data_IF_153244748827
#
_entry.id   IF_153244748827
#
_cell.length_a   1.000
_cell.length_b   1.000
_cell.length_c   1.000
_cell.angle_alpha   90.00
_cell.angle_beta   90.00
_cell.angle_gamma   90.00
#
_symmetry.space_group_name_H-M   'P 1'
#
loop_
_entity.id
_entity.type
_entity.pdbx_description
1 polymer ?
#
# COMPACT_ATOMS: atom_id res chain seq x y z
N UNK A 1 -8.83 3.23 -21.95
CA UNK A 1 -9.22 2.52 -20.73
C UNK A 1 -8.47 3.05 -19.34
N UNK A 2 -9.12 4.05 -18.68
CA UNK A 2 -8.88 4.23 -17.68
C UNK A 2 -8.43 3.33 -16.85
N UNK A 3 -7.45 2.65 -15.98
CA UNK A 3 -7.30 1.39 -15.32
C UNK A 3 -7.22 1.85 -13.79
N UNK A 4 -8.45 1.17 -13.21
CA UNK A 4 -9.31 1.59 -11.85
C UNK A 4 -8.04 1.11 -11.15
N UNK A 5 -7.20 1.61 -10.74
CA UNK A 5 -6.29 2.05 -9.80
C UNK A 5 -6.87 2.55 -8.56
N UNK A 6 -7.39 1.51 -7.71
CA UNK A 6 -7.60 1.78 -5.97
C UNK A 6 -6.62 2.73 -5.26
N UNK A 7 -6.76 3.92 -4.55
CA UNK A 7 -5.81 4.98 -4.21
C UNK A 7 -6.35 5.22 -2.87
N UNK A 8 -6.16 4.92 -1.73
CA UNK A 8 -6.11 5.54 -0.66
C UNK A 8 -5.41 6.56 0.28
N UNK A 9 -5.95 7.44 1.49
CA UNK A 9 -5.39 8.31 2.66
C UNK A 9 -5.86 7.69 3.72
N UNK A 10 -5.28 7.09 4.73
CA UNK A 10 -5.58 6.91 5.94
C UNK A 10 -4.62 7.61 7.23
N UNK A 11 -5.28 8.02 8.13
CA UNK A 11 -5.16 9.33 8.96
C UNK A 11 -5.29 8.08 10.71
N UNK A 12 -4.00 7.15 11.21
CA UNK A 12 -4.56 6.42 12.20
C UNK A 12 -4.54 7.54 13.64
N UNK A 13 -4.54 8.44 13.38
CA UNK A 13 -4.56 9.41 14.57
C UNK A 13 -6.66 10.15 14.67
N UNK A 14 -7.05 9.65 13.81
CA UNK A 14 -8.79 10.31 13.58
C UNK A 14 -9.31 9.62 14.00
N UNK A 15 -8.82 8.24 14.22
CA UNK A 15 -9.84 7.40 15.35
C UNK A 15 -9.48 6.65 16.10
N UNK A 16 -9.15 7.17 17.39
CA UNK A 16 -8.84 5.95 18.45
C UNK A 16 -9.66 5.74 19.93
N UNK A 17 -10.95 6.45 19.63
CA UNK A 17 -11.78 5.98 20.62
C UNK A 17 -12.68 5.00 19.93
N UNK A 18 -13.64 4.00 20.29
CA UNK A 18 -14.60 2.95 19.83
C UNK A 18 -15.60 3.94 19.01
N UNK A 19 -16.29 5.16 19.88
CA UNK A 19 -17.29 5.82 19.71
C UNK A 19 -17.02 6.27 17.73
N UNK A 20 -15.55 6.82 17.68
CA UNK A 20 -15.08 7.74 16.84
C UNK A 20 -15.64 7.07 15.47
N UNK A 21 -16.31 7.89 14.61
CA UNK A 21 -16.72 7.39 13.03
C UNK A 21 -15.41 6.52 12.18
N UNK A 22 -14.88 5.72 11.65
CA UNK A 22 -14.14 4.86 11.07
C UNK A 22 -13.83 5.71 9.37
N UNK A 23 -15.00 6.01 9.17
CA UNK A 23 -15.09 6.82 8.06
C UNK A 23 -13.74 8.33 8.01
N UNK A 24 -13.90 8.62 9.33
CA UNK A 24 -13.03 10.06 9.60
C UNK A 24 -11.85 10.21 9.36
N UNK A 25 -11.31 8.74 9.19
CA UNK A 25 -9.97 8.17 9.06
C UNK A 25 -9.34 7.92 7.82
N UNK A 26 -10.17 7.66 6.69
CA UNK A 26 -10.21 7.94 5.46
C UNK A 26 -10.00 9.43 4.88
N UNK A 27 -9.23 9.82 4.74
CA UNK A 27 -8.69 10.99 3.92
C UNK A 27 -8.91 11.56 2.81
N UNK A 28 -8.41 10.75 1.77
CA UNK A 28 -8.93 10.37 0.81
C UNK A 28 -9.25 8.76 0.14
N UNK A 29 -10.16 9.02 -0.68
CA UNK A 29 -10.23 7.89 -1.41
C UNK A 29 -10.63 8.39 -3.21
N UNK A 30 -9.74 7.01 -3.64
CA UNK A 30 -10.53 7.14 -5.42
C UNK A 30 -10.58 5.47 -6.04
N UNK A 31 -11.16 5.86 -6.99
CA UNK A 31 -12.20 6.15 -7.28
C UNK A 31 -13.54 6.90 -6.41
N UNK A 32 -14.06 8.18 -7.19
CA UNK A 32 -15.46 8.82 -5.91
C UNK A 32 -16.18 8.13 -5.94
N UNK A 33 -16.72 7.20 -7.10
CA UNK A 33 -17.66 6.84 -7.31
C UNK A 33 -17.92 4.90 -6.57
N UNK A 34 -16.70 4.37 -5.75
CA UNK A 34 -17.20 3.30 -5.11
C UNK A 34 -17.76 4.42 -3.60
N UNK A 35 -18.96 3.16 -3.47
CA UNK A 35 -19.91 3.45 -1.82
C UNK A 35 -19.05 3.51 -1.02
N UNK A 36 -19.47 4.24 0.59
CA UNK A 36 -18.70 4.61 1.30
C UNK A 36 -18.91 2.78 2.06
N UNK A 37 -19.66 2.08 2.28
CA UNK A 37 -19.79 0.93 2.58
C UNK A 37 -18.34 0.09 1.82
N UNK A 38 -18.11 -0.06 0.90
CA UNK A 38 -17.07 -0.61 0.21
C UNK A 38 -16.34 -0.03 0.45
N UNK A 39 -15.96 1.57 0.66
CA UNK A 39 -14.98 2.04 0.86
C UNK A 39 -13.83 1.70 2.01
N UNK A 40 -15.08 1.54 3.05
CA UNK A 40 -15.15 1.23 4.98
C UNK A 40 -14.83 -0.41 4.84
N UNK A 41 -14.85 -1.10 4.37
CA UNK A 41 -14.97 -2.57 4.40
C UNK A 41 -13.32 -3.06 3.53
N UNK A 42 -12.65 -2.26 2.67
CA UNK A 42 -11.38 -2.59 1.90
C UNK A 42 -10.26 -1.67 2.61
N UNK A 43 -10.84 -0.45 2.90
CA UNK A 43 -9.74 0.43 4.61
C UNK A 43 -9.82 -0.09 5.67
N UNK A 44 -10.86 -1.08 6.54
CA UNK A 44 -10.44 -1.67 7.59
C UNK A 44 -9.88 -3.06 7.66
N UNK A 45 -10.14 -3.62 6.38
CA UNK A 45 -9.62 -5.30 6.46
C UNK A 45 -8.03 -4.79 5.94
N UNK A 46 -7.61 -3.57 5.39
CA UNK A 46 -5.90 -3.43 5.06
C UNK A 46 -5.52 -2.51 6.39
N UNK A 47 -6.52 -1.94 7.29
CA UNK A 47 -5.63 -0.95 8.01
C UNK A 47 -5.65 -1.85 9.57
N UNK A 48 -6.84 -2.86 9.29
CA UNK A 48 -6.94 -3.80 10.86
C UNK A 48 -5.69 -4.55 10.54
N UNK A 49 -5.31 -5.12 9.54
CA UNK A 49 -3.98 -6.26 9.22
C UNK A 49 -2.58 -5.21 9.22
N UNK A 50 -2.25 -3.90 8.52
CA UNK A 50 -1.79 -3.29 9.24
C UNK A 50 -1.51 -3.12 10.59
N UNK A 51 -2.45 -2.44 11.04
CA UNK A 51 -2.34 -2.12 12.76
C UNK A 51 -1.60 -3.28 13.35
N UNK A 52 -2.00 -4.25 13.02
CA UNK A 52 -1.40 -5.81 13.95
C UNK A 52 0.20 -6.14 13.52
N UNK A 53 0.35 -5.57 12.35
CA UNK A 53 1.99 -5.62 11.68
C UNK A 53 2.49 -4.43 12.73
N UNK A 54 1.88 -3.74 12.89
CA UNK A 54 2.58 -2.08 13.56
C UNK A 54 3.08 -2.54 14.91
N UNK A 55 1.98 -3.13 15.38
CA UNK A 55 1.82 -3.34 16.81
C UNK A 55 2.87 -5.05 17.69
N UNK A 56 2.75 -5.89 17.17
CA UNK A 56 3.73 -6.93 16.65
C UNK A 56 4.96 -7.11 15.83
N UNK A 57 4.99 -6.71 15.14
CA UNK A 57 6.52 -6.70 13.69
C UNK A 57 6.26 -5.27 13.18
N UNK A 58 6.80 -5.07 12.28
CA UNK A 58 6.80 -3.71 11.67
C UNK A 58 5.73 -3.79 10.61
N UNK A 59 5.74 -2.21 9.70
CA UNK A 59 5.04 -2.22 8.97
C UNK A 59 4.77 -2.66 7.46
N UNK A 60 3.89 -3.05 6.91
CA UNK A 60 4.16 -4.46 5.95
C UNK A 60 3.97 -3.25 4.91
N UNK A 61 4.73 -3.70 4.09
CA UNK A 61 5.31 -2.71 2.69
C UNK A 61 4.01 -2.94 1.75
N UNK A 62 3.74 -4.45 1.87
CA UNK A 62 2.75 -4.63 0.75
C UNK A 62 1.72 -5.89 1.53
N UNK A 63 0.42 -5.91 1.21
CA UNK A 63 -0.29 -6.64 1.44
C UNK A 63 -1.03 -7.64 0.71
N UNK A 64 -0.88 -8.65 0.70
CA UNK A 64 -1.28 -9.73 -0.50
C UNK A 64 -2.92 -10.25 -0.02
N UNK A 65 -3.83 -9.57 -0.69
CA UNK A 65 -5.49 -10.54 -0.54
C UNK A 65 -5.66 -11.14 -1.54
N UNK A 66 -6.72 -11.98 -1.26
CA UNK A 66 -7.57 -12.67 -2.31
C UNK A 66 -8.50 -12.06 -3.49
N UNK A 67 -8.41 -10.49 -3.67
CA UNK A 67 -8.88 -9.03 -3.96
C UNK A 67 -7.75 -8.50 -4.89
N UNK A 68 -6.29 -8.50 -4.75
CA UNK A 68 -5.32 -7.86 -5.00
C UNK A 68 -4.47 -7.68 -4.05
N UNK A 69 -3.12 -6.92 -4.94
CA UNK A 69 -1.83 -7.16 -4.07
C UNK A 69 -1.87 -5.37 -3.89
N UNK A 70 -1.97 -5.16 -2.61
CA UNK A 70 -1.65 -3.55 -1.90
C UNK A 70 -0.26 -3.00 -1.28
N UNK A 71 0.13 -2.09 -1.99
CA UNK A 71 1.03 -1.31 -1.40
C UNK A 71 0.92 -0.21 -0.36
N UNK A 72 1.27 -0.60 0.41
CA UNK A 72 1.46 0.57 2.04
C UNK A 72 2.89 1.58 1.90
N UNK A 73 2.51 2.50 2.14
CA UNK A 73 3.45 3.48 2.36
C UNK A 73 3.47 4.62 3.30
N UNK A 74 4.18 4.25 4.40
CA UNK A 74 3.89 5.26 5.76
C UNK A 74 4.62 6.41 5.01
N UNK A 75 3.61 7.81 5.35
CA UNK A 75 4.56 9.16 5.52
C UNK A 75 4.17 9.94 6.37
N UNK A 76 4.62 9.90 7.32
CA UNK A 76 4.33 10.64 8.86
C UNK A 76 3.31 9.55 9.58
N UNK A 77 2.42 10.18 10.43
CA UNK A 77 1.18 9.44 10.63
C UNK A 77 0.25 8.93 9.43
N UNK A 78 0.20 9.29 8.11
CA UNK A 78 -0.05 9.13 7.67
C UNK A 78 0.36 7.45 6.53
N UNK A 79 -0.71 7.18 6.09
CA UNK A 79 -0.85 5.51 5.46
C UNK A 79 -1.54 5.37 4.00
N UNK A 80 -0.68 5.82 2.78
CA UNK A 80 -1.12 5.66 1.89
C UNK A 80 -1.09 4.29 0.97
N UNK A 81 -2.05 3.93 0.65
CA UNK A 81 -2.42 2.77 0.29
C UNK A 81 -2.64 2.80 -1.78
N UNK A 82 -2.14 1.89 -2.25
CA UNK A 82 -2.67 1.70 -3.93
C UNK A 82 -2.50 0.39 -3.95
N UNK A 83 -3.32 -0.21 -5.07
CA UNK A 83 -3.10 -1.14 -6.01
C UNK A 83 -2.09 -1.57 -6.94
N UNK A 84 -1.18 -2.97 -6.71
CA UNK A 84 -0.60 -3.00 -7.33
C UNK A 84 -1.15 -2.98 -8.92
N UNK A 85 -1.00 -3.05 -10.26
CA UNK A 85 -1.07 -3.68 -11.50
C UNK A 85 -0.98 -5.10 -11.49
N UNK A 86 -1.80 -5.95 -11.99
CA UNK A 86 -1.08 -7.26 -12.50
C UNK A 86 -0.10 -7.49 -12.95
N UNK A 87 0.58 -7.87 -12.57
CA UNK A 87 2.62 -8.28 -13.05
C UNK A 87 3.12 -7.90 -12.94
N UNK A 88 3.05 -6.98 -12.18
CA UNK A 88 4.04 -5.66 -10.74
C UNK A 88 4.86 -6.96 -10.36
N UNK A 89 6.42 -7.62 -10.56
CA UNK A 89 6.26 -8.20 -9.23
C UNK A 89 7.48 -7.01 -8.54
N UNK A 90 7.33 -7.10 -7.35
CA UNK A 90 7.59 -6.35 -6.05
C UNK A 90 9.02 -7.28 -5.73
N UNK A 91 10.14 -5.77 -6.35
CA UNK A 91 11.31 -5.83 -6.04
C UNK A 91 11.47 -5.59 -4.69
N UNK A 92 11.88 -6.09 -3.87
CA UNK A 92 12.21 -6.00 -2.25
C UNK A 92 13.91 -5.54 -2.31
N UNK A 93 14.01 -4.24 -2.76
CA UNK A 93 15.29 -3.01 -2.60
C UNK A 93 15.49 -3.26 -1.10
N UNK A 94 16.31 -4.67 -1.19
CA UNK A 94 16.70 -4.36 0.27
C UNK A 94 18.35 -3.54 0.40
N UNK A 95 18.58 -3.51 0.93
CA UNK A 95 19.81 -2.18 1.18
C UNK A 95 20.61 -3.24 1.16
N UNK A 96 21.32 -2.33 -0.41
CA UNK A 96 22.86 -3.16 -0.61
C UNK A 96 22.59 -4.00 -1.44
N UNK A 97 22.88 -4.47 -2.69
CA UNK A 97 24.58 -3.37 -3.40
C UNK A 97 24.00 -3.35 -4.75
N UNK A 98 24.07 -2.79 -5.45
CA UNK A 98 24.01 -2.53 -7.09
C UNK A 98 25.10 -3.05 -7.91
N UNK A 99 24.98 -4.30 -8.19
CA UNK A 99 25.51 -5.17 -8.93
C UNK A 99 26.00 -4.78 -10.18
N UNK A 100 26.73 -3.97 -10.22
CA UNK A 100 27.18 -2.85 -11.98
C UNK A 100 27.35 -4.25 -13.04
N UNK A 101 26.49 -3.99 -14.08
CA UNK A 101 26.70 -4.82 -15.33
C UNK A 101 28.11 -5.08 -15.86
N UNK A 102 29.17 -5.81 -15.44
CA UNK A 102 30.21 -6.53 -15.95
C UNK A 102 29.61 -7.18 -17.28
N UNK A 103 29.97 -6.60 -18.75
CA UNK A 103 29.32 -7.20 -19.79
C UNK A 103 30.13 -6.54 -20.66
N UNK A 104 30.55 -5.66 -21.38
CA UNK A 104 31.07 -5.49 -23.21
C UNK A 104 32.22 -4.57 -23.23
N UNK A 105 33.22 -4.15 -24.17
CA UNK A 105 32.88 -5.02 -24.96
C UNK A 105 34.24 -6.08 -25.37
N UNK A 106 33.72 -7.64 -26.09
CA UNK A 106 34.85 -8.26 -26.17
C UNK A 106 35.51 -7.33 -28.10
N UNK A 107 36.76 -6.84 -27.73
CA UNK A 107 37.64 -6.80 -29.49
C UNK A 107 37.70 -8.17 -29.53
N UNK A 108 37.81 -8.36 -30.62
CA UNK A 108 38.07 -9.19 -32.16
C UNK A 108 38.63 -8.46 -33.01
N UNK A 109 39.19 -7.55 -33.45
CA UNK A 109 40.39 -8.09 -34.21
C UNK A 109 40.12 -8.56 -35.68
#
# INVERSE_FOLDING_TARGET
>A
MTELSIVFVYDPERCQQEEDDPQEAVMYFHPSWVNDQQRLALCGQLMGATQFFLTSFSCPRILSLDSGKFVLQQSGHYIVVGVLPQGLEVFEITKGTAVKPEGGPEREA
#
